data_IF_821138686894
#
_entry.id   IF_821138686894
#
_cell.length_a   1.000
_cell.length_b   1.000
_cell.length_c   1.000
_cell.angle_alpha   90.00
_cell.angle_beta   90.00
_cell.angle_gamma   90.00
#
_symmetry.space_group_name_H-M   'P 1'
#
loop_
_entity.id
_entity.type
_entity.pdbx_description
1 polymer ?
#
# COMPACT_ATOMS: atom_id res chain seq x y z
N UNK A 1 10.29 12.93 -22.88
CA UNK A 1 9.14 13.68 -22.46
C UNK A 1 8.62 13.88 -21.21
N UNK A 2 8.10 14.98 -20.51
CA UNK A 2 8.04 15.50 -19.63
C UNK A 2 6.47 14.33 -18.75
N UNK A 3 6.33 12.98 -18.34
CA UNK A 3 5.48 13.09 -17.57
C UNK A 3 4.06 13.70 -17.28
N UNK A 4 2.78 13.16 -17.89
CA UNK A 4 1.71 14.66 -17.40
C UNK A 4 1.89 15.00 -16.16
N UNK A 5 1.14 15.83 -15.75
CA UNK A 5 1.14 16.26 -14.60
C UNK A 5 0.29 15.04 -13.77
N UNK A 6 0.45 14.85 -12.78
CA UNK A 6 -0.21 13.45 -12.03
C UNK A 6 -1.51 14.32 -11.29
N UNK A 7 -2.86 13.99 -11.28
CA UNK A 7 -3.56 14.37 -10.89
C UNK A 7 -3.52 14.62 -9.09
N UNK A 8 -3.68 16.11 -8.55
CA UNK A 8 -2.74 16.16 -7.16
C UNK A 8 -4.09 15.56 -6.16
N UNK A 9 -4.91 15.07 -6.55
CA UNK A 9 -5.76 13.97 -5.29
C UNK A 9 -4.80 12.80 -5.43
N UNK A 10 -4.22 12.05 -6.24
CA UNK A 10 -3.43 10.78 -6.23
C UNK A 10 -2.11 11.38 -4.81
N UNK A 11 -1.47 12.13 -5.34
CA UNK A 11 -0.08 12.66 -4.16
C UNK A 11 -0.55 13.80 -3.27
N UNK A 12 -0.99 13.91 -2.43
CA UNK A 12 -1.48 14.92 -1.57
C UNK A 12 0.49 15.30 -1.03
N UNK A 13 0.25 16.50 -0.51
CA UNK A 13 1.66 16.93 0.38
C UNK A 13 2.18 16.39 1.40
N UNK A 14 0.89 15.77 2.13
CA UNK A 14 0.73 14.75 3.33
C UNK A 14 -0.53 13.98 3.60
N UNK A 15 -0.57 12.78 4.40
CA UNK A 15 -1.65 12.18 4.61
C UNK A 15 -1.33 11.79 6.34
N UNK A 16 -2.57 12.21 6.94
CA UNK A 16 -2.93 12.37 8.36
C UNK A 16 -3.50 10.90 8.44
N UNK A 17 -2.44 10.17 9.50
CA UNK A 17 -2.84 8.60 9.73
C UNK A 17 -2.64 8.38 11.54
N UNK A 18 -3.80 7.50 11.40
CA UNK A 18 -4.82 7.42 12.55
C UNK A 18 -3.70 5.69 13.20
N UNK A 19 -3.51 6.03 14.25
CA UNK A 19 -2.82 5.17 15.05
C UNK A 19 -3.87 4.26 16.32
N UNK A 20 -4.27 3.14 15.92
CA UNK A 20 -5.19 2.69 16.97
C UNK A 20 -4.81 2.49 18.12
N UNK A 21 -5.01 2.51 19.85
CA UNK A 21 -4.61 2.40 20.53
C UNK A 21 -5.62 1.25 21.10
N UNK A 22 -5.32 -0.22 20.15
CA UNK A 22 -6.00 -1.15 20.45
C UNK A 22 -7.02 -1.37 19.68
N UNK A 23 -7.92 -2.61 19.74
CA UNK A 23 -8.54 -2.54 19.15
C UNK A 23 -10.25 -1.78 19.37
N UNK A 24 -10.28 -1.33 17.87
CA UNK A 24 -11.60 -0.04 18.45
C UNK A 24 -12.82 -0.07 17.68
N UNK A 25 -14.48 0.48 17.95
CA UNK A 25 -14.99 0.31 17.25
C UNK A 25 -15.27 0.64 15.99
N UNK A 26 -15.28 0.43 14.93
CA UNK A 26 -15.84 0.79 13.30
C UNK A 26 -16.84 1.43 13.34
N UNK A 27 -17.78 2.56 12.19
CA UNK A 27 -18.81 2.87 12.42
C UNK A 27 -19.23 3.19 10.79
N UNK A 28 -20.11 2.44 9.76
CA UNK A 28 -20.97 3.40 8.71
C UNK A 28 -20.98 4.59 8.39
N UNK A 29 -21.34 5.28 9.75
CA UNK A 29 -21.42 6.71 9.74
C UNK A 29 -20.99 7.66 11.18
N UNK A 30 -21.08 8.31 11.11
CA UNK A 30 -20.71 9.25 12.06
C UNK A 30 -22.08 9.32 12.67
N UNK A 31 -22.19 8.73 14.15
CA UNK A 31 -23.17 8.94 14.87
C UNK A 31 -24.39 7.58 14.54
N UNK A 32 -23.58 6.76 13.98
CA UNK A 32 -24.40 5.12 13.67
C UNK A 32 -23.91 4.53 14.82
N UNK A 33 -24.69 3.05 14.98
CA UNK A 33 -24.16 2.62 15.55
C UNK A 33 -23.17 1.40 15.23
N UNK A 34 -21.97 0.91 15.68
CA UNK A 34 -20.82 0.30 15.42
C UNK A 34 -21.60 -1.02 15.03
N UNK A 35 -20.78 -1.42 13.87
CA UNK A 35 -21.67 -2.75 12.80
C UNK A 35 -19.41 -3.40 12.45
N UNK A 36 -18.34 -3.29 13.25
CA UNK A 36 -17.29 -3.67 13.48
C UNK A 36 -16.48 -3.15 13.86
N UNK A 37 -15.26 -3.91 13.95
CA UNK A 37 -13.82 -3.78 14.94
C UNK A 37 -12.95 -3.85 14.09
N UNK A 38 -12.45 -2.56 14.24
CA UNK A 38 -10.82 -2.15 13.85
C UNK A 38 -9.81 -2.63 14.37
N UNK A 39 -9.16 -3.40 14.15
CA UNK A 39 -7.87 -4.13 14.54
C UNK A 39 -6.70 -3.17 15.25
N UNK A 40 -6.90 -3.03 16.56
CA UNK A 40 -5.76 -2.37 16.44
C UNK A 40 -3.78 -2.98 16.29
N UNK A 41 -3.75 -3.76 15.88
CA UNK A 41 -2.37 -4.77 15.01
C UNK A 41 -3.12 -5.50 14.04
N UNK A 42 -2.17 -5.92 13.07
CA UNK A 42 -2.33 -6.23 11.44
C UNK A 42 -1.01 -7.48 11.63
N UNK A 43 -1.26 -8.69 12.25
CA UNK A 43 0.08 -9.29 11.66
C UNK A 43 1.48 -8.90 12.77
N UNK A 44 0.93 -8.50 13.59
CA UNK A 44 1.78 -7.97 14.83
C UNK A 44 1.83 -7.00 14.72
N UNK A 45 2.20 -6.23 14.09
CA UNK A 45 2.30 -4.57 13.67
C UNK A 45 1.45 -3.77 13.73
N UNK A 46 1.44 -2.59 14.53
CA UNK A 46 0.42 -1.38 15.06
C UNK A 46 -0.73 -1.00 13.69
N UNK A 47 -1.59 -1.32 13.95
CA UNK A 47 -2.72 -0.35 13.14
C UNK A 47 -2.20 1.16 12.44
N UNK A 48 -2.33 1.14 11.87
CA UNK A 48 -1.56 2.82 10.87
C UNK A 48 -2.30 3.15 9.79
N UNK A 49 -3.29 3.81 10.19
CA UNK A 49 -4.57 3.69 8.84
C UNK A 49 -4.61 5.21 8.40
N UNK A 50 -4.59 5.32 7.21
CA UNK A 50 -4.57 6.87 6.36
C UNK A 50 -6.05 6.92 6.81
N UNK A 51 -6.11 8.66 7.06
CA UNK A 51 -7.46 9.16 7.10
C UNK A 51 -7.94 9.62 5.90
N UNK A 52 -9.13 9.55 5.42
CA UNK A 52 -9.51 9.74 3.49
C UNK A 52 -10.64 11.11 4.05
N UNK A 53 -11.08 10.90 5.19
CA UNK A 53 -12.28 12.36 5.60
C UNK A 53 -12.16 12.79 7.17
N UNK A 54 -12.68 13.90 7.28
CA UNK A 54 -12.75 14.43 8.41
C UNK A 54 -14.23 15.24 8.84
N UNK A 55 -14.62 14.57 9.71
CA UNK A 55 -16.24 15.51 10.37
C UNK A 55 -15.29 15.56 11.85
N UNK A 56 -16.34 16.63 12.30
CA UNK A 56 -16.03 17.32 13.74
C UNK A 56 -16.26 15.81 14.70
N UNK A 57 -15.21 14.98 15.32
CA UNK A 57 -15.28 14.17 16.57
C UNK A 57 -14.94 12.62 15.57
N UNK A 58 -15.14 12.55 14.39
CA UNK A 58 -15.16 11.66 13.31
C UNK A 58 -14.11 11.82 12.38
N UNK A 59 -13.31 10.53 12.01
CA UNK A 59 -12.12 10.15 11.36
C UNK A 59 -12.66 8.96 10.21
N UNK A 60 -12.58 9.19 9.25
CA UNK A 60 -13.01 7.97 7.93
C UNK A 60 -11.39 7.03 7.34
N UNK A 61 -11.17 6.34 7.88
CA UNK A 61 -10.24 5.77 7.87
C UNK A 61 -10.38 4.28 6.49
N UNK A 62 -9.16 4.12 6.04
CA UNK A 62 -8.99 2.98 5.44
C UNK A 62 -8.39 1.84 5.94
N UNK A 63 -8.80 1.17 5.60
CA UNK A 63 -8.53 -0.72 6.34
C UNK A 63 -7.90 -1.09 5.30
N UNK A 64 -7.03 -2.52 6.44
CA UNK A 64 -6.25 -3.78 5.12
C UNK A 64 -7.13 -4.44 5.62
N UNK A 65 -8.11 -4.54 4.86
CA UNK A 65 -8.85 -5.64 4.49
C UNK A 65 -9.67 -6.25 3.37
N UNK A 66 -10.17 -6.92 3.14
CA UNK A 66 -11.49 -7.33 2.02
C UNK A 66 -12.58 -6.86 2.43
N UNK A 67 -13.35 -6.33 1.62
CA UNK A 67 -12.61 -6.39 0.52
C UNK A 67 -11.86 -4.85 0.28
N UNK A 68 -11.08 -4.60 -0.78
CA UNK A 68 -10.05 -3.86 -1.66
C UNK A 68 -10.42 -2.46 -1.32
N UNK A 69 -10.25 -1.71 -1.02
CA UNK A 69 -10.58 -0.19 -0.76
C UNK A 69 -11.43 0.02 0.52
N UNK A 70 -11.70 -0.94 1.42
CA UNK A 70 -12.58 -0.59 2.64
C UNK A 70 -12.72 0.64 3.40
N UNK A 71 -13.49 1.13 3.93
CA UNK A 71 -13.30 2.28 4.95
C UNK A 71 -14.07 2.58 6.01
N UNK A 72 -13.57 3.03 6.96
CA UNK A 72 -14.93 3.34 8.11
C UNK A 72 -14.70 4.38 8.87
N UNK A 73 -15.81 4.96 9.75
CA UNK A 73 -15.72 6.03 10.67
C UNK A 73 -14.87 5.66 12.07
N UNK A 74 -14.08 6.16 12.42
CA UNK A 74 -13.99 5.92 13.77
C UNK A 74 -13.75 7.22 14.74
N UNK A 75 -14.37 7.19 16.20
CA UNK A 75 -13.92 8.53 16.55
C UNK A 75 -12.20 8.83 16.80
N UNK A 76 -12.45 10.40 16.87
CA UNK A 76 -10.84 10.50 16.92
C UNK A 76 -10.46 10.79 18.30
N UNK A 77 -10.88 10.44 19.37
CA UNK A 77 -10.61 10.39 20.71
C UNK A 77 -10.02 8.61 20.88
N UNK A 78 -10.31 7.74 19.77
CA UNK A 78 -9.96 6.20 20.16
C UNK A 78 -8.35 6.36 19.49
N UNK A 79 -7.92 7.21 18.13
CA UNK A 79 -6.64 7.48 17.76
C UNK A 79 -5.92 8.00 18.22
N UNK A 80 -4.24 8.39 17.71
CA UNK A 80 -3.13 8.87 18.18
C UNK A 80 -3.03 9.43 16.31
N UNK A 81 -2.96 10.78 15.98
CA UNK A 81 -2.93 11.49 14.72
C UNK A 81 -1.39 11.59 15.10
N UNK A 82 -0.68 11.47 13.36
CA UNK A 82 0.13 11.85 13.00
C UNK A 82 0.09 11.63 11.49
N UNK A 83 1.43 12.11 10.95
CA UNK A 83 1.53 12.33 9.50
C UNK A 83 2.88 11.93 8.52
N UNK A 84 2.03 11.35 7.64
CA UNK A 84 3.53 10.77 6.53
C UNK A 84 3.66 12.04 5.46
N UNK A 85 4.63 12.73 4.71
CA UNK A 85 4.85 13.30 4.00
C UNK A 85 4.87 12.81 2.44
N UNK A 86 5.52 11.01 2.85
CA UNK A 86 5.35 10.37 1.49
C UNK A 86 3.74 9.99 0.92
N UNK A 87 3.82 9.48 -0.84
CA UNK A 87 2.87 9.03 -1.29
C UNK A 87 3.57 7.94 -2.49
N UNK A 88 3.31 6.96 -2.73
CA UNK A 88 3.16 6.19 -3.63
C UNK A 88 2.38 5.92 -4.95
N UNK A 89 2.76 6.20 -6.39
CA UNK A 89 2.12 5.78 -6.89
C UNK A 89 2.59 4.71 -8.18
N UNK A 90 1.87 3.44 -8.19
CA UNK A 90 2.41 2.72 -9.11
C UNK A 90 1.43 2.53 -10.64
N UNK A 91 2.23 2.66 -11.36
CA UNK A 91 1.31 3.21 -12.86
C UNK A 91 1.61 1.84 -13.56
N UNK A 92 0.56 0.74 -14.00
CA UNK A 92 0.85 -0.54 -14.17
C UNK A 92 0.89 -0.35 -16.02
N UNK A 93 0.72 0.65 -16.75
CA UNK A 93 0.43 0.75 -18.06
C UNK A 93 1.97 1.35 -18.44
N UNK A 94 3.00 1.96 -17.79
CA UNK A 94 4.29 2.27 -17.70
C UNK A 94 4.98 1.30 -17.16
N UNK A 95 4.41 0.87 -16.49
CA UNK A 95 5.78 -0.36 -15.19
C UNK A 95 6.61 0.56 -14.28
N UNK A 96 6.06 1.60 -13.76
CA UNK A 96 6.66 2.53 -13.08
C UNK A 96 6.30 2.78 -11.25
N UNK A 97 7.10 2.55 -10.51
CA UNK A 97 6.88 2.68 -9.10
C UNK A 97 7.55 4.18 -8.77
N UNK A 98 6.53 5.21 -8.41
CA UNK A 98 7.10 6.50 -8.35
C UNK A 98 7.06 7.12 -6.94
N UNK A 99 8.22 7.70 -6.65
CA UNK A 99 7.55 7.94 -4.82
C UNK A 99 7.31 9.55 -4.55
N UNK A 100 6.76 10.04 -3.87
CA UNK A 100 6.46 11.41 -3.80
C UNK A 100 6.96 11.79 -2.16
N UNK A 101 7.29 12.82 -1.87
CA UNK A 101 7.47 13.41 -0.23
C UNK A 101 7.13 15.14 -0.89
N UNK A 102 6.11 15.38 -0.33
CA UNK A 102 5.61 16.33 0.33
C UNK A 102 4.74 16.86 -1.05
N UNK A 103 4.36 16.44 -2.09
CA UNK A 103 3.96 16.23 -3.30
C UNK A 103 4.89 16.77 -4.38
N UNK A 104 6.21 16.62 -4.08
CA UNK A 104 7.38 16.23 -4.82
C UNK A 104 7.80 14.98 -5.26
N UNK A 105 8.17 14.93 -6.26
CA UNK A 105 8.43 13.28 -7.19
C UNK A 105 10.50 13.11 -6.35
N UNK A 106 10.74 12.41 -5.69
CA UNK A 106 11.78 12.18 -5.07
C UNK A 106 12.71 10.70 -6.03
N UNK A 107 11.85 9.61 -6.05
CA UNK A 107 12.49 8.74 -6.96
C UNK A 107 11.26 8.28 -8.03
N UNK A 108 11.55 7.52 -8.92
CA UNK A 108 11.01 7.00 -10.10
C UNK A 108 11.85 5.52 -10.73
N UNK A 109 11.17 4.20 -10.36
CA UNK A 109 11.70 3.18 -10.63
C UNK A 109 10.81 2.43 -11.80
N UNK A 110 11.25 1.48 -12.84
CA UNK A 110 10.77 0.53 -13.46
C UNK A 110 10.35 -0.66 -11.95
N UNK A 111 9.30 -0.98 -12.35
CA UNK A 111 9.04 -2.17 -11.69
C UNK A 111 8.17 -3.34 -12.43
N UNK A 112 8.32 -4.76 -11.91
CA UNK A 112 7.61 -5.61 -12.09
C UNK A 112 6.28 -5.71 -12.00
N UNK A 113 5.44 -6.15 -12.53
CA UNK A 113 3.86 -6.24 -12.26
C UNK A 113 3.12 -7.45 -12.35
N UNK A 114 1.94 -7.63 -11.77
CA UNK A 114 1.68 -8.89 -12.10
C UNK A 114 1.06 -9.29 -13.43
N UNK A 115 0.91 -10.79 -13.90
CA UNK A 115 0.74 -11.17 -15.05
C UNK A 115 -0.96 -10.95 -15.12
N UNK A 116 -1.24 -11.11 -16.43
CA UNK A 116 -2.66 -11.21 -17.05
C UNK A 116 -3.76 -11.73 -16.27
N UNK A 117 -3.04 -13.22 -15.77
CA UNK A 117 -3.50 -14.19 -15.25
C UNK A 117 -4.08 -13.55 -13.59
N UNK A 118 -3.09 -13.25 -13.04
CA UNK A 118 -2.55 -12.67 -11.99
C UNK A 118 -2.51 -11.19 -11.37
N UNK A 119 -3.25 -10.22 -11.72
CA UNK A 119 -2.83 -8.91 -12.03
C UNK A 119 -2.76 -8.26 -11.01
N UNK A 120 -1.59 -7.35 -10.70
CA UNK A 120 -1.67 -6.43 -9.86
C UNK A 120 -2.94 -5.17 -9.58
N UNK A 121 -3.84 -5.53 -8.45
CA UNK A 121 -4.90 -4.54 -8.37
C UNK A 121 -4.84 -3.06 -8.71
N UNK A 122 -5.79 -2.54 -9.17
CA UNK A 122 -5.81 -1.14 -9.27
C UNK A 122 -6.51 -0.16 -8.23
N UNK A 123 -6.32 0.70 -7.91
CA UNK A 123 -6.99 0.97 -6.70
C UNK A 123 -6.38 1.97 -5.65
N UNK A 124 -6.64 2.59 -4.45
CA UNK A 124 -5.74 3.44 -3.30
C UNK A 124 -5.85 2.20 -2.31
N UNK A 125 -4.74 2.25 -2.17
CA UNK A 125 -4.38 1.33 -1.13
C UNK A 125 -3.56 2.19 0.24
N UNK A 126 -2.47 1.36 1.06
CA UNK A 126 -1.37 1.82 1.82
C UNK A 126 -0.44 1.09 2.47
N UNK A 127 0.53 1.41 2.31
CA UNK A 127 1.63 0.44 3.37
C UNK A 127 1.42 0.23 4.72
N UNK A 128 0.95 -0.99 4.70
CA UNK A 128 0.98 -1.68 6.37
C UNK A 128 1.99 -1.56 7.33
N UNK A 129 2.99 -2.43 6.52
CA UNK A 129 4.18 -3.03 7.72
C UNK A 129 5.49 -3.19 6.31
N UNK A 130 6.39 -2.84 7.04
CA UNK A 130 7.90 -3.29 6.94
C UNK A 130 8.45 -4.89 7.39
N UNK A 131 8.57 -6.19 6.27
CA UNK A 131 8.64 -6.96 7.16
C UNK A 131 10.19 -7.69 6.27
N UNK A 132 10.34 -8.94 7.43
CA UNK A 132 11.73 -9.44 7.14
C UNK A 132 10.79 -10.31 5.91
N UNK A 133 11.84 -10.63 4.50
CA UNK A 133 11.70 -11.58 3.80
C UNK A 133 11.25 -12.55 4.06
N UNK A 134 10.84 -13.38 3.07
CA UNK A 134 10.63 -14.95 3.34
C UNK A 134 11.34 -16.09 2.94
N UNK A 135 12.53 -15.18 1.86
CA UNK A 135 13.63 -15.74 1.83
C UNK A 135 14.44 -14.57 1.24
N UNK A 136 15.55 -14.98 0.82
CA UNK A 136 16.83 -13.87 0.13
C UNK A 136 16.59 -13.47 -1.23
N UNK A 137 15.27 -13.93 -1.92
CA UNK A 137 15.41 -13.56 -2.86
C UNK A 137 14.52 -12.40 -3.21
N UNK A 138 13.74 -12.31 -2.20
CA UNK A 138 12.93 -10.83 -1.95
C UNK A 138 13.45 -9.76 -1.49
N UNK A 139 14.66 -9.70 -1.43
CA UNK A 139 15.48 -8.54 -1.70
C UNK A 139 15.75 -8.22 0.21
N UNK A 140 15.89 -7.33 0.49
CA UNK A 140 16.65 -6.91 1.85
C UNK A 140 15.26 -6.62 2.67
N UNK A 141 13.95 -6.41 2.22
CA UNK A 141 12.17 -6.42 2.83
C UNK A 141 11.19 -6.71 2.14
N UNK A 142 10.25 -6.67 2.96
CA UNK A 142 9.00 -6.29 1.91
C UNK A 142 8.21 -5.08 2.23
N UNK A 143 7.73 -4.62 1.51
CA UNK A 143 6.38 -3.76 2.16
C UNK A 143 5.29 -4.08 1.66
N UNK A 144 4.60 -4.73 2.89
CA UNK A 144 3.42 -5.37 2.76
C UNK A 144 2.23 -4.45 2.68
N UNK A 145 1.16 -4.38 1.76
CA UNK A 145 0.46 -3.27 1.29
C UNK A 145 -1.32 -3.71 1.86
N UNK A 146 -1.91 -2.84 1.69
CA UNK A 146 -3.69 -3.04 1.93
C UNK A 146 -4.51 -3.49 1.21
N UNK A 147 -3.50 -3.75 0.05
CA UNK A 147 -4.45 -4.55 -1.61
C UNK A 147 -3.75 -6.06 -0.86
N UNK A 148 -5.09 -6.91 -1.36
CA UNK A 148 -5.27 -7.90 -1.48
C UNK A 148 -5.42 -8.65 -3.12
N UNK A 149 -4.52 -9.98 -3.36
CA UNK A 149 -4.91 -10.19 -4.83
C UNK A 149 -6.33 -10.38 -5.31
N UNK A 150 -6.63 -9.95 -6.33
CA UNK A 150 -8.58 -10.26 -6.69
C UNK A 150 -8.65 -11.74 -7.33
N UNK A 151 -7.26 -12.47 -7.60
CA UNK A 151 -7.28 -13.41 -8.28
C UNK A 151 -6.98 -14.82 -7.61
N UNK A 152 -5.82 -14.14 -6.24
CA UNK A 152 -6.07 -15.55 -5.51
C UNK A 152 -6.14 -14.97 -3.84
N UNK A 153 -6.99 -15.88 -3.65
CA UNK A 153 -7.12 -15.76 -2.00
C UNK A 153 -6.79 -16.44 -0.78
N UNK A 154 -6.09 -17.55 -1.30
CA UNK A 154 -5.01 -17.80 -0.52
C UNK A 154 -3.75 -18.54 -1.09
N UNK A 155 -2.41 -17.58 -0.61
CA UNK A 155 -1.75 -17.80 -0.95
C UNK A 155 -0.47 -18.71 0.35
N UNK A 156 -0.23 -19.98 -0.16
CA UNK A 156 0.98 -20.63 0.43
C UNK A 156 -0.14 -21.40 1.95
N UNK A 157 -1.17 -21.20 1.66
CA UNK A 157 -2.29 -21.57 3.29
C UNK A 157 -2.02 -20.46 4.06
N UNK A 158 -1.69 -19.51 3.96
CA UNK A 158 -1.76 -18.37 4.68
C UNK A 158 -2.82 -17.36 5.51
N UNK A 159 -4.21 -18.14 4.37
CA UNK A 159 -5.79 -17.66 4.47
C UNK A 159 -5.64 -16.21 3.49
N UNK A 160 -5.05 -15.52 3.04
CA UNK A 160 -4.92 -14.41 2.10
C UNK A 160 -3.89 -14.32 1.30
N UNK A 161 -4.13 -13.60 0.22
CA UNK A 161 -2.95 -13.19 -0.51
C UNK A 161 -2.47 -11.72 -0.48
N UNK A 162 -2.00 -11.05 0.07
CA UNK A 162 -1.53 -9.71 0.27
C UNK A 162 -0.06 -9.14 -0.95
N UNK A 163 -0.78 -7.88 -1.69
CA UNK A 163 0.28 -7.99 -2.44
C UNK A 163 0.89 -6.74 -1.69
N UNK A 164 2.27 -7.56 -2.14
CA UNK A 164 3.76 -6.69 -1.23
C UNK A 164 4.71 -5.89 -2.71
N UNK A 165 5.40 -5.49 -2.02
CA UNK A 165 6.60 -4.59 -2.87
C UNK A 165 7.97 -4.85 -2.35
N UNK A 166 8.32 -5.49 -3.40
CA UNK A 166 10.08 -6.52 -3.00
C UNK A 166 10.91 -6.73 -3.91
N UNK A 167 11.87 -7.14 -3.96
CA UNK A 167 13.13 -7.91 -5.08
C UNK A 167 12.61 -8.87 -6.03
N UNK A 168 13.13 -8.46 -6.60
CA UNK A 168 13.14 -9.71 -8.20
C UNK A 168 13.13 -10.53 -7.84
N UNK A 169 13.14 -11.46 -7.15
CA UNK A 169 13.04 -12.83 -6.48
C UNK A 169 13.77 -14.35 -7.69
N UNK A 170 13.44 -13.77 -8.92
CA UNK A 170 15.37 -14.40 -9.71
C UNK A 170 16.15 -13.00 -10.71
N UNK A 171 17.13 -13.99 -10.93
CA UNK A 171 18.12 -12.73 -11.54
C UNK A 171 17.43 -12.62 -13.07
N UNK A 172 16.55 -14.16 -13.81
CA UNK A 172 15.92 -13.40 -15.09
C UNK A 172 14.67 -12.35 -15.02
N UNK A 173 13.52 -12.43 -13.35
CA UNK A 173 12.85 -11.09 -13.45
C UNK A 173 13.29 -10.08 -13.39
N UNK A 174 14.86 -10.00 -12.59
CA UNK A 174 15.43 -8.59 -12.31
C UNK A 174 15.69 -8.02 -13.56
N UNK A 175 16.32 -9.23 -14.79
CA UNK A 175 16.55 -8.62 -16.04
C UNK A 175 15.43 -7.98 -17.45
N UNK A 176 14.08 -8.40 -16.37
CA UNK A 176 12.85 -8.13 -17.09
C UNK A 176 12.57 -6.93 -16.50
N UNK A 177 12.82 -6.08 -15.48
CA UNK A 177 12.42 -4.89 -14.98
C UNK A 177 12.89 -3.68 -15.72
N UNK A 178 12.14 -2.88 -15.84
CA UNK A 178 12.61 -1.71 -16.87
C UNK A 178 12.99 -2.21 -18.70
N UNK A 179 12.13 -3.05 -19.06
CA UNK A 179 11.86 -3.63 -20.60
C UNK A 179 10.48 -3.77 -20.34
N UNK A 180 9.95 -3.61 -21.56
CA UNK A 180 8.63 -3.70 -22.29
C UNK A 180 8.18 -5.21 -22.08
N UNK A 181 6.80 -5.15 -20.74
CA UNK A 181 5.97 -6.27 -20.77
C UNK A 181 6.83 -7.10 -19.39
N UNK A 182 7.47 -6.54 -18.33
CA UNK A 182 7.62 -6.83 -17.23
C UNK A 182 6.07 -7.36 -16.14
N UNK A 183 5.40 -7.86 -16.59
CA UNK A 183 4.66 -8.40 -16.27
C UNK A 183 4.72 -9.86 -15.81
N UNK A 184 5.28 -10.06 -14.65
CA UNK A 184 5.97 -11.52 -14.07
C UNK A 184 5.96 -11.77 -12.54
N UNK A 185 4.82 -10.80 -12.39
CA UNK A 185 4.46 -11.68 -10.74
C UNK A 185 3.22 -12.26 -10.46
N UNK A 186 2.82 -12.90 -9.34
CA UNK A 186 1.35 -13.06 -8.88
C UNK A 186 0.79 -11.83 -8.53
N UNK A 187 0.60 -10.78 -9.02
CA UNK A 187 0.15 -9.44 -8.15
C UNK A 187 1.39 -8.85 -7.48
N UNK A 188 1.96 -9.06 -6.86
CA UNK A 188 3.05 -7.92 -6.29
C UNK A 188 3.86 -7.22 -6.80
N UNK A 189 4.49 -6.27 -6.74
CA UNK A 189 5.07 -5.07 -7.34
C UNK A 189 6.44 -5.46 -7.40
N UNK A 190 7.84 -5.84 -8.36
CA UNK A 190 8.54 -6.12 -8.10
C UNK A 190 9.91 -5.14 -8.61
N UNK A 191 10.73 -4.85 -7.78
CA UNK A 191 11.68 -3.81 -8.26
C UNK A 191 13.32 -4.37 -8.37
N UNK A 192 13.93 -3.66 -8.76
CA UNK A 192 15.57 -4.30 -8.66
C UNK A 192 16.04 -3.84 -7.16
N UNK A 193 17.06 -4.46 -6.23
CA UNK A 193 17.28 -5.00 -4.98
C UNK A 193 17.82 -2.87 -4.41
N UNK A 194 18.40 -2.63 -5.43
CA UNK A 194 18.63 -1.01 -5.41
C UNK A 194 18.02 -0.16 -5.28
N UNK A 195 16.99 -0.17 -5.72
CA UNK A 195 15.81 0.60 -5.70
C UNK A 195 15.05 0.41 -4.76
N UNK A 196 14.72 -0.61 -4.39
CA UNK A 196 13.90 -0.98 -2.95
C UNK A 196 14.26 -0.64 -1.69
N UNK A 197 16.37 -1.07 -2.07
CA UNK A 197 16.17 -0.10 -0.58
C UNK A 197 16.59 1.31 0.00
N UNK A 198 16.35 1.85 -1.33
CA UNK A 198 15.84 3.66 -1.12
C UNK A 198 14.45 3.59 -0.27
N UNK A 199 13.71 2.67 0.07
CA UNK A 199 12.33 2.66 0.27
C UNK A 199 12.37 2.25 1.89
N UNK A 200 13.68 2.19 2.61
CA UNK A 200 13.64 1.21 3.82
C UNK A 200 13.05 2.66 4.53
N UNK A 201 12.76 3.88 4.47
CA UNK A 201 12.90 4.93 5.41
C UNK A 201 11.71 5.43 5.26
N UNK A 202 10.52 4.68 3.97
CA UNK A 202 9.00 4.63 3.37
C UNK A 202 8.40 4.40 4.89
N UNK A 203 7.65 5.46 5.90
CA UNK A 203 6.82 4.73 7.01
C UNK A 203 5.37 3.85 6.51
N UNK A 204 4.95 3.40 7.70
CA UNK A 204 3.76 2.84 7.39
C UNK A 204 2.36 3.66 7.79
N UNK A 205 1.02 3.39 6.84
CA UNK A 205 0.25 4.94 6.81
C UNK A 205 0.75 5.29 5.50
N UNK A 206 1.69 5.21 4.77
CA UNK A 206 2.30 5.73 3.42
C UNK A 206 0.72 5.62 2.69
N UNK A 207 0.12 6.52 2.06
CA UNK A 207 -0.84 6.07 1.02
C UNK A 207 -0.14 5.63 -0.43
N UNK A 208 -0.52 4.30 -1.61
CA UNK A 208 -0.40 3.75 -2.27
C UNK A 208 -1.52 3.83 -3.36
N UNK A 209 -1.28 4.68 -4.49
CA UNK A 209 -2.52 4.47 -5.55
C UNK A 209 -2.09 3.50 -6.71
N UNK A 210 -2.73 2.64 -6.99
CA UNK A 210 -2.33 1.83 -8.34
C UNK A 210 -3.06 2.12 -9.74
N UNK A 211 -2.88 2.76 -10.58
CA UNK A 211 -3.43 2.86 -11.95
C UNK A 211 -2.73 2.44 -13.35
N UNK A 212 -3.91 2.59 -13.62
CA UNK A 212 -3.49 1.76 -15.51
C UNK A 212 -3.41 2.53 -16.35
#
# INVERSE_FOLDING_TARGET
>A
MAAPPLDVGLVPPSTEVAATNGAIPGYPAPGQPSNMTVPGSWYGYPSLLPVVAIQPDWLEVRLAQRPNGSTTWVQASDVTLSTTPYAIVIDLSTEHLTVYQSGLQIYDFPAGIGTPDDPTPTGSYFMTMKVPPPSPAYGAFVLATSDHSDSITDWENSGDAIIGIHGPITSYDDSLIGTTGAAISHGCVRLHDADLALLTTIPAGTPINIIS
#
